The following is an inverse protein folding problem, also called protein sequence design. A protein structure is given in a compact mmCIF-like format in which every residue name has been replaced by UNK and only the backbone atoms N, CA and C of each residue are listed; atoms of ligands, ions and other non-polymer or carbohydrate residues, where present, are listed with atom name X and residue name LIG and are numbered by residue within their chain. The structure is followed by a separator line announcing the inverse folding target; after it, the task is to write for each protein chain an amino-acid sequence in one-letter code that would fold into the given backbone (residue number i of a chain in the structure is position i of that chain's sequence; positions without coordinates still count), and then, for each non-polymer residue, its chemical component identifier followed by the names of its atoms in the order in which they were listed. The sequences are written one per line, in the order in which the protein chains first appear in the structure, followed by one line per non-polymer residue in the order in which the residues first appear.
data_IF_902977053057
#
_entry.id   IF_902977053057
#
_cell.length_a   1.000
_cell.length_b   1.000
_cell.length_c   1.000
_cell.angle_alpha   90.00
_cell.angle_beta   90.00
_cell.angle_gamma   90.00
#
_symmetry.space_group_name_H-M   'P 1'
#
loop_
_entity.id
_entity.type
_entity.pdbx_description
1 polymer ?
#
# COMPACT_ATOMS: atom_id res chain seq x y z
N UNK A 1 25.48 -2.90 28.70
CA UNK A 1 25.83 -2.58 27.51
C UNK A 1 24.44 -3.04 26.94
N UNK A 2 23.50 -2.32 26.56
CA UNK A 2 22.31 -2.23 26.33
C UNK A 2 22.28 -2.99 24.67
N UNK A 3 22.13 -4.31 24.43
CA UNK A 3 21.76 -4.88 23.15
C UNK A 3 20.35 -4.21 22.61
N UNK A 4 20.60 -2.98 22.01
CA UNK A 4 19.27 -3.09 21.08
C UNK A 4 19.62 -4.24 19.95
N UNK A 5 18.12 -5.17 19.97
CA UNK A 5 17.97 -6.03 19.00
C UNK A 5 17.82 -5.38 17.69
N UNK A 6 18.69 -5.09 16.43
CA UNK A 6 18.01 -5.07 15.49
C UNK A 6 17.12 -5.27 15.52
N UNK A 7 16.07 -4.88 14.67
CA UNK A 7 14.97 -5.29 14.19
C UNK A 7 15.14 -6.43 12.67
N UNK A 8 14.60 -7.66 12.80
CA UNK A 8 15.77 -8.53 12.14
C UNK A 8 14.74 -7.98 10.64
N UNK A 9 15.15 -8.12 10.25
CA UNK A 9 15.09 -7.29 8.36
C UNK A 9 14.49 -7.86 7.23
N UNK A 10 13.58 -8.27 7.77
CA UNK A 10 12.73 -9.60 6.76
C UNK A 10 12.19 -8.12 5.55
N UNK A 11 12.44 -8.15 4.40
CA UNK A 11 11.64 -7.88 3.17
C UNK A 11 10.22 -7.96 3.38
N UNK A 12 9.45 -6.89 3.22
CA UNK A 12 8.25 -7.22 3.49
C UNK A 12 7.71 -5.94 2.21
N UNK A 13 6.19 -6.64 1.72
CA UNK A 13 5.71 -5.89 1.01
C UNK A 13 4.60 -5.53 1.34
N UNK A 14 4.04 -4.27 0.73
CA UNK A 14 2.78 -3.20 0.93
C UNK A 14 2.04 -3.50 0.48
N UNK A 15 0.27 -4.61 0.73
CA UNK A 15 -0.81 -4.03 -0.18
C UNK A 15 -1.16 -2.72 -0.22
N UNK A 16 -1.28 -1.75 -1.07
CA UNK A 16 -1.61 -0.54 -1.01
C UNK A 16 -2.85 -0.14 -2.63
N UNK A 17 -3.95 0.05 -2.27
CA UNK A 17 -5.29 0.56 -2.94
C UNK A 17 -5.33 1.79 -3.10
N UNK A 18 -5.99 2.37 -3.77
CA UNK A 18 -6.56 3.99 -4.19
C UNK A 18 -7.35 4.22 -4.53
N UNK A 19 -8.48 5.06 -4.48
CA UNK A 19 -9.85 5.05 -4.51
C UNK A 19 -10.08 6.76 -4.15
N UNK A 20 -10.68 6.85 -6.15
CA UNK A 20 -10.88 8.42 -6.23
C UNK A 20 -12.26 8.56 -5.36
N UNK A 21 -12.32 9.65 -4.21
CA UNK A 21 -13.08 9.94 -3.89
C UNK A 21 -14.54 10.86 -4.53
N UNK A 22 -16.04 10.46 -4.77
CA UNK A 22 -16.65 11.50 -4.90
C UNK A 22 -16.37 12.67 -4.37
N UNK A 23 -17.15 13.31 -4.90
CA UNK A 23 -16.96 15.26 -4.66
C UNK A 23 -17.76 16.07 -4.89
N UNK A 24 -18.56 17.08 -3.84
CA UNK A 24 -19.09 18.06 -4.85
C UNK A 24 -18.32 19.13 -5.12
N UNK A 25 -16.79 19.36 -4.79
CA UNK A 25 -15.88 20.06 -5.37
C UNK A 25 -16.09 20.51 -6.88
N UNK A 26 -16.32 21.87 -7.09
CA UNK A 26 -17.04 21.90 -8.82
C UNK A 26 -15.55 22.28 -9.90
N UNK A 27 -14.30 22.28 -9.02
CA UNK A 27 -13.16 22.17 -10.02
C UNK A 27 -13.11 21.17 -10.59
N UNK A 28 -12.88 21.01 -12.02
CA UNK A 28 -12.58 20.01 -12.60
C UNK A 28 -10.67 19.46 -12.56
N UNK A 29 -9.99 20.45 -11.78
CA UNK A 29 -8.69 19.62 -11.61
C UNK A 29 -8.54 18.70 -10.32
N UNK A 30 -9.57 19.21 -9.64
CA UNK A 30 -9.74 18.39 -8.20
C UNK A 30 -9.95 17.03 -7.66
N UNK A 31 -9.26 16.24 -8.48
CA UNK A 31 -9.46 15.02 -8.19
C UNK A 31 -9.29 14.29 -6.83
N UNK A 32 -10.35 14.40 -5.85
CA UNK A 32 -9.83 13.76 -4.21
C UNK A 32 -9.41 12.48 -4.06
N UNK A 33 -8.79 11.89 -3.60
CA UNK A 33 -8.02 10.95 -3.69
C UNK A 33 -7.76 10.06 -2.44
N UNK A 34 -7.87 8.72 -1.94
CA UNK A 34 -7.82 8.14 -0.80
C UNK A 34 -6.57 7.08 -1.20
N UNK A 35 -5.16 6.93 -0.36
CA UNK A 35 -4.88 5.30 -0.14
C UNK A 35 -4.55 4.71 1.03
N UNK A 36 -5.27 3.37 0.98
CA UNK A 36 -5.65 2.45 2.34
C UNK A 36 -4.52 1.49 2.15
N UNK A 37 -3.78 1.07 2.94
CA UNK A 37 -2.51 0.13 3.20
C UNK A 37 -3.40 -1.10 3.57
N UNK A 38 -3.59 -1.93 2.81
CA UNK A 38 -4.57 -3.51 3.63
C UNK A 38 -3.58 -4.27 4.05
N UNK A 39 -2.05 -4.30 4.18
CA UNK A 39 -1.20 -5.07 4.89
C UNK A 39 -0.08 -4.93 4.81
N UNK A 40 0.92 -5.54 5.71
CA UNK A 40 2.42 -6.08 5.23
C UNK A 40 2.36 -7.68 4.37
N UNK A 41 3.51 -7.85 3.73
CA UNK A 41 3.52 -9.11 3.34
C UNK A 41 4.58 -9.62 3.09
N UNK A 42 4.94 -11.04 3.38
CA UNK A 42 6.32 -11.83 3.36
C UNK A 42 6.85 -11.72 1.73
N UNK A 43 5.71 -11.83 1.12
CA UNK A 43 5.68 -12.13 -0.51
C UNK A 43 4.99 -11.35 -1.25
N UNK A 44 5.60 -10.64 -2.98
CA UNK A 44 5.14 -9.51 -3.30
C UNK A 44 3.76 -10.24 -3.95
N UNK A 45 3.70 -11.94 -4.23
CA UNK A 45 2.18 -12.16 -4.92
C UNK A 45 1.13 -12.34 -3.64
N UNK A 46 1.38 -12.31 -2.32
CA UNK A 46 0.32 -12.62 -1.33
C UNK A 46 0.00 -11.02 -1.26
N UNK A 47 0.79 -9.87 -1.41
CA UNK A 47 0.35 -8.33 -1.49
C UNK A 47 -0.21 -8.29 -2.95
N UNK A 48 0.13 -8.86 -4.09
CA UNK A 48 -0.42 -8.57 -4.90
C UNK A 48 -2.02 -8.80 -5.08
N UNK A 49 -2.01 -10.11 -4.44
CA UNK A 49 -3.59 -11.17 -4.80
C UNK A 49 -4.49 -10.34 -3.63
N UNK A 50 -3.74 -9.89 -2.42
CA UNK A 50 -4.56 -9.20 -1.56
C UNK A 50 -5.55 -7.91 -2.41
N UNK A 51 -4.45 -7.43 -2.76
CA UNK A 51 -4.43 -5.67 -3.34
C UNK A 51 -5.96 -5.89 -4.46
N UNK A 52 -5.55 -6.81 -5.39
CA UNK A 52 -6.92 -7.54 -6.46
C UNK A 52 -7.97 -8.06 -6.24
N UNK A 53 -7.68 -8.53 -4.78
CA UNK A 53 -9.40 -8.77 -4.68
C UNK A 53 -10.04 -7.81 -4.04
N UNK A 54 -9.32 -7.08 -3.18
CA UNK A 54 -10.05 -5.90 -2.73
C UNK A 54 -10.04 -4.65 -3.84
N UNK A 55 -9.31 -4.58 -4.90
CA UNK A 55 -9.87 -3.32 -5.36
C UNK A 55 -11.14 -3.93 -6.34
N UNK A 56 -10.77 -4.82 -6.95
CA UNK A 56 -11.91 -5.80 -7.90
C UNK A 56 -13.51 -5.90 -6.68
N UNK A 57 -13.45 -6.02 -5.22
CA UNK A 57 -14.80 -5.79 -4.67
C UNK A 57 -14.55 -4.77 -4.49
N UNK A 58 -14.13 -3.43 -4.47
CA UNK A 58 -14.68 -2.18 -3.89
C UNK A 58 -14.13 -1.11 -5.63
N UNK A 59 -14.22 -1.58 -6.66
CA UNK A 59 -14.26 -0.94 -7.60
C UNK A 59 -13.08 0.04 -7.56
N UNK A 60 -11.96 -0.34 -6.82
CA UNK A 60 -10.37 0.30 -6.45
C UNK A 60 -9.66 0.80 -7.72
N UNK A 61 -8.90 1.56 -8.09
CA UNK A 61 -7.96 1.78 -8.83
C UNK A 61 -6.54 0.69 -7.93
N UNK A 62 -5.92 0.03 -8.17
CA UNK A 62 -4.89 -0.49 -7.92
C UNK A 62 -3.53 0.38 -8.26
N UNK A 63 -3.22 1.40 -7.85
CA UNK A 63 -2.06 2.04 -7.98
C UNK A 63 -1.05 2.00 -7.35
N UNK A 64 -0.14 0.88 -6.94
CA UNK A 64 1.04 0.45 -6.65
C UNK A 64 1.51 -0.51 -5.40
N UNK A 65 2.03 -1.31 -5.59
CA UNK A 65 3.16 -1.97 -4.39
C UNK A 65 4.13 -1.36 -4.27
N UNK A 66 4.57 -0.91 -2.57
CA UNK A 66 6.40 -0.43 -2.34
C UNK A 66 6.71 -2.05 -1.83
N UNK A 67 7.96 -2.39 -2.36
CA UNK A 67 8.73 -2.88 -1.45
C UNK A 67 9.83 -2.37 -0.86
N UNK A 68 9.29 -2.07 0.45
CA UNK A 68 10.64 -1.70 1.71
C UNK A 68 11.79 -2.51 1.50
N UNK A 69 12.91 -1.98 0.85
CA UNK A 69 14.27 -3.03 1.18
C UNK A 69 14.90 -1.71 1.99
N UNK A 70 14.72 -1.76 3.17
CA UNK A 70 15.70 -0.81 4.02
C UNK A 70 17.12 -0.48 3.84
N UNK A 71 17.68 0.02 2.45
CA UNK A 71 18.86 0.15 2.19
C UNK A 71 19.39 1.10 3.32
N UNK A 72 20.35 -0.23 4.23
CA UNK A 72 21.31 0.57 5.44
C UNK A 72 22.50 1.12 4.69
N UNK A 73 22.74 2.76 5.34
CA UNK A 73 23.60 3.04 5.31
C UNK A 73 25.03 2.33 5.81
#
# INVERSE_FOLDING_TARGET
MNHVQAASSVPYYLAICHFEVPTTENNPEFIPSVSVCLGMFSTHREAFNTAREYADANYAALIGFSAVRHGGV
#
